data_IF_097302678195
#
_entry.id   IF_097302678195
#
_cell.length_a   1.000
_cell.length_b   1.000
_cell.length_c   1.000
_cell.angle_alpha   90.00
_cell.angle_beta   90.00
_cell.angle_gamma   90.00
#
_symmetry.space_group_name_H-M   'P 1'
#
loop_
_entity.id
_entity.type
_entity.pdbx_description
1 polymer ?
#
# COMPACT_ATOMS: atom_id res chain seq x y z
N UNK A 1 -3.51 37.69 6.88
CA UNK A 1 -4.25 36.86 6.32
C UNK A 1 -3.25 36.27 5.33
N UNK A 2 -3.16 35.03 5.36
CA UNK A 2 -2.41 33.90 4.39
C UNK A 2 -3.91 33.20 3.52
N UNK A 3 -3.69 34.32 2.08
CA UNK A 3 -4.87 33.80 1.83
C UNK A 3 -4.90 33.06 0.49
N UNK A 4 -4.38 31.35 0.90
CA UNK A 4 -4.42 30.03 0.52
C UNK A 4 -5.66 29.50 0.06
N UNK A 5 -5.71 30.82 -0.91
CA UNK A 5 -7.08 30.07 -2.10
C UNK A 5 -7.08 28.81 -2.79
N UNK A 6 -7.88 27.93 -3.21
CA UNK A 6 -7.57 27.05 -3.62
C UNK A 6 -6.62 27.37 -5.46
N UNK A 7 -7.00 28.25 -5.45
CA UNK A 7 -5.85 28.98 -7.05
C UNK A 7 -4.49 29.06 -6.42
N UNK A 8 -4.19 29.58 -5.58
CA UNK A 8 -2.15 29.34 -5.03
C UNK A 8 -2.13 27.97 -4.99
N UNK A 9 -2.90 26.64 -4.12
CA UNK A 9 -2.68 25.56 -4.16
C UNK A 9 -2.49 24.91 -5.63
N UNK A 10 -3.46 25.27 -6.62
CA UNK A 10 -3.37 24.76 -8.44
C UNK A 10 -1.77 25.30 -8.19
N UNK A 11 -1.81 26.47 -8.58
CA UNK A 11 -0.13 27.10 -8.88
C UNK A 11 0.54 26.44 -8.51
N UNK A 12 1.05 25.60 -7.13
CA UNK A 12 1.92 24.96 -6.61
C UNK A 12 1.99 23.80 -7.37
N UNK A 13 0.50 23.25 -7.40
CA UNK A 13 0.32 21.56 -7.68
C UNK A 13 0.85 22.04 -8.86
N UNK A 14 0.54 22.51 -10.07
CA UNK A 14 1.33 22.51 -11.26
C UNK A 14 2.93 22.65 -11.09
N UNK A 15 3.42 23.63 -10.56
CA UNK A 15 5.06 24.04 -10.46
C UNK A 15 5.69 22.76 -9.99
N UNK A 16 5.11 21.93 -9.11
CA UNK A 16 5.39 20.38 -8.28
C UNK A 16 5.30 19.86 -9.63
N UNK A 17 4.45 19.67 -10.73
CA UNK A 17 4.21 18.75 -11.92
C UNK A 17 5.10 18.84 -12.54
N UNK A 18 6.19 20.29 -12.61
CA UNK A 18 6.74 20.83 -14.38
C UNK A 18 8.33 20.42 -13.37
N UNK A 19 8.57 20.96 -12.62
CA UNK A 19 9.80 20.06 -11.61
C UNK A 19 10.40 19.12 -10.91
N UNK A 20 8.86 18.37 -10.02
CA UNK A 20 9.48 16.87 -10.25
C UNK A 20 9.07 16.45 -10.85
N UNK A 21 8.43 16.25 -12.21
CA UNK A 21 7.66 15.38 -13.01
C UNK A 21 6.16 14.80 -12.09
N UNK A 22 5.72 14.30 -13.22
CA UNK A 22 4.83 13.38 -12.89
C UNK A 22 4.88 12.16 -12.58
N UNK A 23 5.44 11.44 -13.06
CA UNK A 23 6.41 9.90 -12.17
C UNK A 23 6.60 10.18 -11.02
N UNK A 24 6.92 10.71 -10.30
CA UNK A 24 7.89 11.36 -9.36
C UNK A 24 6.82 11.66 -8.27
N UNK A 25 6.36 12.59 -8.27
CA UNK A 25 5.01 13.46 -7.28
C UNK A 25 4.57 12.03 -6.70
N UNK A 26 3.46 10.96 -7.33
CA UNK A 26 3.25 10.16 -6.64
C UNK A 26 3.90 9.30 -5.37
N UNK A 27 5.66 9.10 -5.89
CA UNK A 27 6.13 8.53 -4.82
C UNK A 27 6.27 9.65 -3.62
N UNK A 28 6.78 10.89 -3.98
CA UNK A 28 6.86 12.07 -2.61
C UNK A 28 5.30 12.09 -1.98
N UNK A 29 4.50 11.97 -2.54
CA UNK A 29 2.83 12.29 -1.63
C UNK A 29 2.61 11.43 -0.76
N UNK A 30 2.99 9.65 -1.50
CA UNK A 30 2.96 8.43 -0.63
C UNK A 30 3.91 8.58 0.39
N UNK A 31 4.86 9.04 0.07
CA UNK A 31 6.26 9.38 1.66
C UNK A 31 5.51 10.17 2.72
N UNK A 32 5.63 11.73 2.13
CA UNK A 32 4.76 12.50 3.05
C UNK A 32 3.60 12.36 3.74
N UNK A 33 2.32 11.59 3.21
CA UNK A 33 1.64 11.03 3.48
C UNK A 33 1.75 9.85 4.51
N UNK A 34 2.62 9.20 4.88
CA UNK A 34 3.39 8.07 5.03
C UNK A 34 3.83 8.79 6.86
N UNK A 35 4.48 9.99 6.79
CA UNK A 35 5.28 10.94 7.19
C UNK A 35 4.29 11.36 8.33
N UNK A 36 3.37 12.27 7.63
CA UNK A 36 2.44 12.71 8.64
C UNK A 36 1.51 12.01 9.04
N UNK A 37 1.02 10.93 8.49
CA UNK A 37 -0.01 9.73 9.20
C UNK A 37 0.58 9.14 10.52
N UNK A 38 1.60 9.21 10.56
CA UNK A 38 3.05 8.56 11.76
C UNK A 38 2.93 9.59 12.90
N UNK A 39 3.19 11.34 11.79
CA UNK A 39 3.12 12.09 12.97
C UNK A 39 1.84 12.48 13.62
N UNK A 40 0.58 11.96 13.07
CA UNK A 40 -0.54 12.30 13.73
C UNK A 40 -0.71 11.29 14.76
N UNK A 41 -0.20 10.37 14.79
CA UNK A 41 -0.96 9.14 15.90
C UNK A 41 0.16 9.65 17.14
N UNK A 42 1.03 9.86 16.50
CA UNK A 42 2.05 10.73 17.84
C UNK A 42 1.70 11.71 18.38
N UNK A 43 1.17 12.60 17.55
CA UNK A 43 0.26 13.76 18.09
C UNK A 43 -1.13 13.62 19.21
N UNK A 44 -1.48 12.65 18.90
CA UNK A 44 -2.80 11.49 19.43
C UNK A 44 -2.46 11.17 20.78
N UNK A 45 -1.57 10.85 20.87
CA UNK A 45 -0.67 10.14 22.39
C UNK A 45 -0.40 11.39 23.28
N UNK A 46 -0.08 12.59 22.47
CA UNK A 46 0.66 13.61 23.53
C UNK A 46 -0.50 14.29 23.90
N UNK A 47 -1.47 14.62 22.99
CA UNK A 47 -2.65 15.07 23.12
C UNK A 47 -3.46 14.27 24.37
N UNK A 48 -3.13 13.17 24.88
CA UNK A 48 -3.84 12.28 25.86
C UNK A 48 -3.10 12.69 27.04
N UNK A 49 -2.02 13.01 26.83
CA UNK A 49 -1.32 12.83 28.43
C UNK A 49 -1.31 14.69 28.56
N UNK A 50 -1.22 15.78 27.61
CA UNK A 50 -0.91 16.86 27.78
C UNK A 50 -2.70 17.35 27.98
N UNK A 51 -4.04 16.71 27.88
CA UNK A 51 -5.18 17.31 27.84
C UNK A 51 -5.41 17.21 29.16
N UNK A 52 -4.96 16.53 29.88
CA UNK A 52 -4.40 16.62 31.55
C UNK A 52 -4.12 17.86 32.66
N UNK A 53 -3.56 18.27 31.98
CA UNK A 53 -2.37 19.58 32.43
C UNK A 53 -2.16 20.79 31.76
N UNK A 54 -3.32 21.04 30.67
CA UNK A 54 -3.32 22.59 30.05
C UNK A 54 -5.30 23.17 29.93
N UNK A 55 -5.27 23.83 30.37
CA UNK A 55 -6.23 24.88 30.28
C UNK A 55 -7.24 24.07 29.18
N UNK A 56 -8.72 24.57 29.37
CA UNK A 56 -9.53 23.71 28.62
C UNK A 56 -9.92 24.69 27.57
N UNK A 57 -9.95 26.05 27.88
CA UNK A 57 -10.64 27.30 26.93
C UNK A 57 -9.93 27.56 25.69
N UNK A 58 -8.88 27.30 26.03
CA UNK A 58 -7.80 28.16 25.07
C UNK A 58 -7.46 26.89 24.07
N UNK A 59 -7.31 25.52 24.12
CA UNK A 59 -7.48 24.85 23.30
C UNK A 59 -9.16 24.14 22.58
N UNK A 60 -10.46 24.68 23.09
CA UNK A 60 -11.46 25.17 22.60
C UNK A 60 -11.49 26.13 21.62
N UNK A 61 -10.67 27.14 21.72
CA UNK A 61 -10.83 28.15 20.70
C UNK A 61 -9.95 27.71 19.46
N UNK A 62 -8.75 26.90 19.98
CA UNK A 62 -8.08 26.28 18.87
C UNK A 62 -8.33 25.48 17.99
N UNK A 63 -9.23 24.33 18.76
CA UNK A 63 -9.85 23.74 17.94
C UNK A 63 -11.32 24.20 17.36
N UNK A 64 -11.83 24.98 17.74
CA UNK A 64 -13.15 26.22 16.87
C UNK A 64 -13.03 26.54 15.41
N UNK A 65 -11.43 27.13 15.70
CA UNK A 65 -10.87 28.05 14.72
C UNK A 65 -10.38 26.94 13.42
N UNK A 66 -9.57 25.43 14.25
CA UNK A 66 -9.39 24.57 12.94
C UNK A 66 -10.36 24.19 12.20
N UNK A 67 -11.35 23.61 13.09
CA UNK A 67 -12.69 23.13 13.00
C UNK A 67 -13.20 23.85 11.44
N UNK A 68 -13.57 24.93 11.77
CA UNK A 68 -13.85 26.15 10.59
C UNK A 68 -13.07 26.12 9.37
N UNK A 69 -11.42 25.96 9.42
CA UNK A 69 -10.86 25.87 8.49
C UNK A 69 -10.66 24.60 7.92
N UNK A 70 -10.80 23.92 8.34
CA UNK A 70 -10.97 22.36 7.79
C UNK A 70 -12.30 22.58 7.15
N UNK A 71 -13.37 23.26 7.51
CA UNK A 71 -14.68 23.06 6.38
C UNK A 71 -14.63 23.55 5.36
N UNK A 72 -13.87 24.81 5.94
CA UNK A 72 -13.92 25.98 4.27
C UNK A 72 -13.07 25.37 3.29
N UNK A 73 -11.79 24.22 4.03
CA UNK A 73 -10.93 23.59 3.09
C UNK A 73 -11.69 22.05 2.54
N UNK A 74 -13.04 21.94 3.36
CA UNK A 74 -13.72 20.56 2.79
C UNK A 74 -14.65 20.98 1.73
N UNK A 75 -15.20 21.93 1.90
CA UNK A 75 -15.85 22.95 0.52
C UNK A 75 -15.63 22.74 -0.44
N UNK A 76 -14.29 23.84 -0.39
CA UNK A 76 -13.36 23.91 -1.68
C UNK A 76 -12.88 22.86 -2.12
N UNK A 77 -12.84 21.46 -1.57
CA UNK A 77 -12.26 19.84 -1.87
C UNK A 77 -13.78 19.86 -3.05
N UNK A 78 -15.05 19.52 -1.53
CA UNK A 78 -15.88 19.44 -2.63
C UNK A 78 -16.43 19.76 -4.32
N UNK A 79 -16.30 21.67 -4.18
CA UNK A 79 -16.38 22.02 -4.82
C UNK A 79 -15.42 21.64 -6.26
N UNK A 80 -14.18 21.82 -5.83
CA UNK A 80 -12.84 21.20 -7.18
C UNK A 80 -13.06 19.76 -7.46
N UNK A 81 -13.52 18.77 -6.85
CA UNK A 81 -13.79 17.66 -6.99
C UNK A 81 -14.70 17.23 -8.00
N UNK A 82 -16.15 17.79 -7.64
CA UNK A 82 -17.21 18.35 -8.64
C UNK A 82 -16.48 18.55 -10.23
N UNK A 83 -15.83 19.78 -10.19
CA UNK A 83 -15.28 20.60 -11.35
C UNK A 83 -14.71 19.67 -11.86
N UNK A 84 -13.23 18.73 -11.00
CA UNK A 84 -12.45 18.07 -11.86
C UNK A 84 -13.15 16.64 -12.15
N UNK A 85 -14.03 16.01 -11.86
CA UNK A 85 -14.84 15.31 -12.20
C UNK A 85 -15.69 15.23 -13.40
N UNK A 86 -16.32 16.52 -13.55
CA UNK A 86 -16.85 16.93 -14.68
C UNK A 86 -16.00 16.91 -16.28
N UNK A 87 -14.74 17.78 -15.76
CA UNK A 87 -13.86 17.55 -16.91
C UNK A 87 -13.29 16.64 -17.13
N UNK A 88 -12.88 15.58 -16.12
CA UNK A 88 -12.14 14.12 -16.47
C UNK A 88 -13.01 13.48 -16.75
N UNK A 89 -14.46 13.26 -16.78
CA UNK A 89 -14.81 12.47 -17.36
C UNK A 89 -15.57 12.56 -18.86
N UNK A 90 -15.12 13.55 -19.43
CA UNK A 90 -15.07 14.13 -20.62
C UNK A 90 -13.70 13.94 -21.30
N UNK A 91 -12.91 13.61 -20.66
CA UNK A 91 -11.13 13.20 -21.13
C UNK A 91 -11.09 11.64 -20.85
N UNK A 92 -11.81 11.26 -20.04
CA UNK A 92 -11.70 9.82 -19.57
C UNK A 92 -12.01 8.94 -20.53
N UNK A 93 -13.42 9.33 -21.44
CA UNK A 93 -14.06 8.50 -22.58
C UNK A 93 -12.81 8.46 -23.34
N UNK A 94 -12.26 9.69 -23.83
CA UNK A 94 -10.79 9.67 -25.00
C UNK A 94 -9.96 8.83 -24.23
N UNK A 95 -9.43 8.53 -23.46
CA UNK A 95 -8.47 7.88 -22.86
C UNK A 95 -8.29 6.43 -22.75
N UNK A 96 -10.17 5.89 -22.84
CA UNK A 96 -10.52 4.57 -22.75
C UNK A 96 -10.54 4.20 -24.07
N UNK A 97 -10.87 4.33 -24.75
CA UNK A 97 -10.47 3.99 -26.39
C UNK A 97 -9.28 3.82 -26.72
N UNK A 98 -8.08 3.96 -25.86
CA UNK A 98 -7.06 4.06 -27.07
C UNK A 98 -6.31 2.71 -25.85
N UNK A 99 -6.42 2.24 -24.49
CA UNK A 99 -6.04 0.95 -24.01
C UNK A 99 -7.52 -0.26 -23.93
N UNK A 100 -7.86 -0.57 -25.09
CA UNK A 100 -7.91 -1.60 -25.65
C UNK A 100 -7.04 -3.20 -25.20
N UNK A 101 -7.35 -3.55 -23.68
CA UNK A 101 -6.04 -4.68 -23.36
C UNK A 101 -6.12 -5.84 -24.87
N UNK A 102 -5.16 -5.47 -25.63
CA UNK A 102 -4.84 -6.49 -26.32
C UNK A 102 -5.18 -8.20 -25.70
N UNK A 103 -5.63 -8.93 -26.53
CA UNK A 103 -6.03 -10.59 -25.88
C UNK A 103 -4.75 -11.29 -25.64
N UNK A 104 -4.89 -11.10 -24.18
CA UNK A 104 -4.02 -11.63 -24.01
C UNK A 104 -3.71 -13.37 -24.18
N UNK A 105 -2.41 -13.99 -25.12
CA UNK A 105 -2.41 -15.39 -25.47
C UNK A 105 -1.99 -15.89 -24.74
N UNK A 106 -2.46 -16.91 -23.95
CA UNK A 106 -3.18 -17.67 -22.97
C UNK A 106 -1.97 -18.43 -23.14
N UNK A 107 -1.54 -18.72 -24.71
CA UNK A 107 -0.14 -20.00 -24.54
C UNK A 107 0.52 -19.41 -24.00
N UNK A 108 0.81 -17.79 -24.52
CA UNK A 108 2.48 -17.51 -24.33
C UNK A 108 2.59 -17.16 -23.00
N UNK A 109 1.22 -16.64 -22.30
CA UNK A 109 1.34 -16.79 -20.77
C UNK A 109 2.16 -18.09 -20.12
N UNK A 110 1.30 -19.33 -20.38
CA UNK A 110 1.69 -20.70 -19.70
C UNK A 110 2.99 -21.32 -20.67
N UNK A 111 3.80 -20.67 -21.56
CA UNK A 111 4.76 -21.19 -21.94
C UNK A 111 6.02 -20.55 -21.21
N UNK A 112 5.43 -19.15 -20.38
CA UNK A 112 6.74 -18.54 -20.18
C UNK A 112 6.44 -18.75 -18.53
N UNK A 113 5.19 -19.05 -17.56
CA UNK A 113 5.32 -19.39 -16.49
C UNK A 113 5.91 -20.82 -16.24
N UNK A 114 5.82 -21.27 -17.13
CA UNK A 114 6.13 -22.90 -16.95
C UNK A 114 7.63 -22.82 -16.84
N UNK A 115 8.63 -21.73 -17.31
CA UNK A 115 10.00 -21.53 -16.94
C UNK A 115 10.35 -20.96 -15.70
N UNK A 116 9.27 -20.65 -14.87
CA UNK A 116 8.80 -20.35 -13.30
C UNK A 116 9.02 -21.30 -12.53
N UNK A 117 9.11 -22.58 -12.69
CA UNK A 117 9.65 -23.49 -12.02
C UNK A 117 10.65 -23.41 -10.99
N UNK A 118 10.39 -24.29 -9.96
CA UNK A 118 11.69 -24.72 -8.81
C UNK A 118 12.78 -23.53 -8.83
N UNK A 119 13.44 -22.84 -10.08
CA UNK A 119 14.05 -22.19 -10.16
C UNK A 119 14.05 -20.79 -9.46
N UNK A 120 12.47 -20.42 -10.23
CA UNK A 120 12.15 -18.78 -10.03
C UNK A 120 12.24 -18.81 -8.25
N UNK A 121 12.99 -17.20 -8.29
CA UNK A 121 14.13 -16.40 -7.53
C UNK A 121 12.58 -16.17 -6.16
N UNK A 122 11.45 -16.05 -6.66
CA UNK A 122 10.42 -15.67 -5.25
C UNK A 122 9.96 -17.22 -4.31
N UNK A 123 10.20 -18.93 -5.32
CA UNK A 123 9.95 -19.97 -4.59
C UNK A 123 11.37 -20.48 -3.71
N UNK A 124 13.00 -19.69 -4.08
CA UNK A 124 13.93 -19.52 -3.46
C UNK A 124 13.61 -18.68 -2.46
N UNK A 125 13.07 -17.90 -1.85
CA UNK A 125 12.88 -17.01 -0.79
C UNK A 125 11.31 -17.32 0.17
N UNK A 126 10.88 -18.27 -0.56
CA UNK A 126 9.99 -19.23 0.01
C UNK A 126 10.47 -19.61 0.64
N UNK A 127 11.28 -20.34 0.34
CA UNK A 127 12.13 -21.73 1.09
C UNK A 127 12.77 -21.30 2.36
N UNK A 128 11.88 -21.87 3.32
CA UNK A 128 12.64 -22.05 4.84
C UNK A 128 13.56 -22.71 4.65
N UNK A 129 14.78 -22.68 5.13
CA UNK A 129 16.28 -23.29 5.99
C UNK A 129 16.38 -24.44 6.47
N UNK A 130 16.99 -24.90 6.00
CA UNK A 130 17.08 -26.83 6.18
C UNK A 130 17.32 -26.99 7.59
N UNK A 131 18.20 -26.15 8.47
CA UNK A 131 18.48 -25.38 9.72
C UNK A 131 17.00 -25.31 10.89
N UNK A 132 16.15 -24.84 10.62
CA UNK A 132 14.98 -24.28 11.02
C UNK A 132 13.97 -25.72 10.49
N UNK A 133 14.17 -26.59 9.45
CA UNK A 133 12.96 -27.34 9.63
C UNK A 133 13.30 -28.71 10.30
N UNK A 134 14.82 -28.73 10.90
CA UNK A 134 15.62 -29.32 11.69
C UNK A 134 15.03 -29.37 13.22
N UNK A 135 15.00 -27.52 13.53
CA UNK A 135 15.13 -27.47 14.57
C UNK A 135 13.23 -27.50 15.42
N UNK A 136 12.55 -27.54 14.16
CA UNK A 136 11.31 -27.73 14.37
C UNK A 136 10.48 -29.22 14.43
N UNK A 137 11.47 -30.32 13.99
CA UNK A 137 11.11 -31.57 14.16
C UNK A 137 10.35 -31.82 12.42
N UNK A 138 10.19 -30.74 11.68
CA UNK A 138 9.44 -30.94 10.51
C UNK A 138 10.69 -32.35 9.55
N UNK A 139 10.05 -33.51 9.62
CA UNK A 139 10.26 -34.53 8.60
C UNK A 139 10.86 -33.87 7.10
N UNK A 140 12.06 -33.31 6.68
CA UNK A 140 12.46 -32.95 5.56
C UNK A 140 12.94 -34.32 4.38
N UNK A 141 12.76 -35.60 4.54
CA UNK A 141 12.72 -36.63 3.75
C UNK A 141 11.01 -37.23 3.70
N UNK A 142 11.35 -37.59 2.47
CA UNK A 142 9.72 -38.92 2.07
C UNK A 142 10.37 -40.25 2.88
N UNK A 143 9.40 -40.98 3.47
CA UNK A 143 9.65 -42.66 3.33
C UNK A 143 9.70 -43.40 2.38
N UNK A 144 10.64 -43.81 1.72
CA UNK A 144 9.82 -44.57 0.40
C UNK A 144 9.34 -45.72 0.95
N UNK A 145 8.42 -46.35 -0.01
CA UNK A 145 7.38 -47.52 0.24
C UNK A 145 8.01 -48.57 1.00
N UNK A 146 9.37 -49.21 -0.27
CA UNK A 146 10.36 -49.98 1.12
C UNK A 146 10.32 -49.69 2.33
N UNK A 147 10.87 -48.65 2.78
CA UNK A 147 11.23 -48.25 3.75
C UNK A 147 9.83 -48.26 5.08
N UNK A 148 9.00 -48.11 5.02
CA UNK A 148 7.38 -48.75 5.27
C UNK A 148 7.44 -49.74 5.71
N UNK A 149 7.68 -50.82 4.36
CA UNK A 149 7.21 -51.93 4.58
C UNK A 149 8.16 -53.14 5.17
N UNK A 150 9.48 -52.53 5.12
CA UNK A 150 10.44 -53.07 6.41
C UNK A 150 10.15 -52.82 8.06
N UNK A 151 9.32 -51.83 8.27
CA UNK A 151 9.01 -51.49 9.33
C UNK A 151 7.27 -52.36 9.85
N UNK A 152 6.67 -53.08 8.88
CA UNK A 152 5.68 -54.04 9.47
C UNK A 152 5.96 -55.75 8.85
N UNK A 153 7.45 -55.97 8.89
CA UNK A 153 7.41 -57.53 8.47
C UNK A 153 7.68 -57.86 10.06
N UNK A 154 6.77 -58.12 10.24
CA UNK A 154 6.70 -58.88 12.07
C UNK A 154 7.76 -60.18 11.62
N UNK A 155 8.72 -60.71 12.53
CA UNK A 155 9.53 -61.67 12.80
C UNK A 155 8.62 -63.44 12.90
N UNK A 156 7.94 -63.53 12.05
CA UNK A 156 7.55 -64.34 11.80
C UNK A 156 9.30 -66.25 12.37
N UNK A 157 8.62 -66.05 13.60
CA UNK A 157 10.07 -67.08 14.11
C UNK A 157 9.15 -68.55 13.58
N UNK A 158 10.53 -69.09 13.39
CA UNK A 158 10.85 -70.46 13.45
C UNK A 158 9.85 -71.73 12.98
#
# INVERSE_FOLDING_TARGET
MIDLGVSKLALIAVVALVVVGPERLPKIARMAGNLFGRAQRYMADVKSEVSRQMDVEEFKKLREESVSAFKDVENSIQSATQEAGANLSDQADIFENHFTRAPLDEKEVLQKSIRQGRKSWGVKRAARPVWFKHSTGMRTRVQSGAARMKRFHHSAGK
#
